data_IF_439199192178
#
_entry.id   IF_439199192178
#
_cell.length_a   1.000
_cell.length_b   1.000
_cell.length_c   1.000
_cell.angle_alpha   90.00
_cell.angle_beta   90.00
_cell.angle_gamma   90.00
#
_symmetry.space_group_name_H-M   'P 1'
#
loop_
_entity.id
_entity.type
_entity.pdbx_description
1 polymer ?
#
# COMPACT_ATOMS: atom_id res chain seq x y z
N UNK A 1 -13.50 10.08 -2.26
CA UNK A 1 -12.67 9.64 -2.26
C UNK A 1 -12.16 9.97 -0.51
N UNK A 2 -10.88 9.31 -0.56
CA UNK A 2 -10.37 8.99 1.35
C UNK A 2 -9.02 8.87 1.34
N UNK A 3 -8.42 9.21 1.92
CA UNK A 3 -7.12 9.18 2.04
C UNK A 3 -6.49 9.22 3.47
N UNK A 4 -5.41 8.50 3.57
CA UNK A 4 -4.69 8.89 5.05
C UNK A 4 -3.42 8.49 4.84
N UNK A 5 -2.32 9.57 5.06
CA UNK A 5 -1.18 8.99 5.51
C UNK A 5 -0.95 8.44 6.68
N UNK A 6 0.31 7.61 6.80
CA UNK A 6 0.63 6.61 7.52
C UNK A 6 2.41 6.46 7.52
N UNK A 7 2.87 6.08 9.16
CA UNK A 7 4.53 6.15 8.82
C UNK A 7 4.20 4.43 8.98
N UNK A 8 5.65 3.84 8.33
CA UNK A 8 6.09 2.66 8.51
C UNK A 8 6.99 2.34 9.47
N UNK A 9 6.86 1.61 10.40
CA UNK A 9 7.86 1.10 11.69
C UNK A 9 8.63 0.75 11.32
N UNK A 10 8.76 -0.18 10.18
CA UNK A 10 9.54 -0.84 9.88
C UNK A 10 10.69 -0.22 8.98
N UNK A 11 12.12 -0.36 9.36
CA UNK A 11 13.64 0.05 8.86
C UNK A 11 12.99 0.02 7.31
N UNK A 12 13.59 -1.14 7.03
CA UNK A 12 12.97 -1.76 5.99
C UNK A 12 11.56 -2.13 5.05
N UNK A 13 11.00 -1.06 5.46
CA UNK A 13 10.10 -0.86 4.70
C UNK A 13 8.42 -1.51 4.24
N UNK A 14 7.81 -1.40 3.58
CA UNK A 14 6.79 -1.75 2.88
C UNK A 14 7.94 -3.11 1.77
N UNK A 15 8.09 -4.14 1.95
CA UNK A 15 8.84 -5.29 0.87
C UNK A 15 8.20 -6.46 1.02
N UNK A 16 8.68 -7.09 0.09
CA UNK A 16 8.24 -9.06 0.13
C UNK A 16 7.37 -9.07 0.71
N UNK A 17 7.27 -10.19 1.94
CA UNK A 17 6.26 -10.56 2.65
C UNK A 17 5.39 -9.30 3.29
N UNK A 18 5.57 -8.89 3.73
CA UNK A 18 4.38 -7.54 4.02
C UNK A 18 4.10 -6.59 3.22
N UNK A 19 4.37 -6.66 2.29
CA UNK A 19 3.75 -5.89 0.80
C UNK A 19 2.68 -6.88 -0.06
N UNK A 20 3.44 -8.42 0.27
CA UNK A 20 2.39 -9.17 0.00
C UNK A 20 0.89 -9.33 0.43
N UNK A 21 1.22 -9.39 1.80
CA UNK A 21 -0.20 -9.36 2.51
C UNK A 21 -0.60 -8.16 2.89
N UNK A 22 -0.13 -6.72 2.54
CA UNK A 22 -1.08 -5.79 2.15
C UNK A 22 -1.50 -5.93 0.61
N UNK A 23 -1.13 -6.38 -0.14
CA UNK A 23 -1.84 -6.86 -1.92
C UNK A 23 -2.81 -7.52 -1.40
N UNK A 24 -2.72 -8.86 -1.00
CA UNK A 24 -3.87 -9.78 -0.17
C UNK A 24 -4.83 -9.06 0.00
N UNK A 25 -5.06 -8.11 0.92
CA UNK A 25 -5.86 -8.04 1.95
C UNK A 25 -6.60 -6.68 0.38
N UNK A 26 -5.88 -5.61 0.55
CA UNK A 26 -6.13 -4.56 -0.64
C UNK A 26 -6.99 -5.53 -2.11
N UNK A 27 -6.39 -6.49 -2.41
CA UNK A 27 -7.71 -6.93 -3.91
C UNK A 27 -9.09 -7.48 -3.43
N UNK A 28 -9.06 -7.66 -2.08
CA UNK A 28 -10.64 -8.11 -1.26
C UNK A 28 -11.69 -6.44 -1.52
N UNK A 29 -11.40 -5.70 -2.12
CA UNK A 29 -11.78 -4.26 -1.94
C UNK A 29 -12.16 -4.15 -3.48
N UNK A 30 -13.59 -3.88 -3.61
CA UNK A 30 -14.15 -3.66 -4.92
C UNK A 30 -13.02 -1.71 -5.21
N UNK A 31 -12.79 -0.78 -4.30
CA UNK A 31 -12.39 -0.14 -4.78
C UNK A 31 -10.94 0.20 -5.69
N UNK A 32 -10.44 1.60 -6.37
CA UNK A 32 -9.20 1.47 -6.47
C UNK A 32 -8.41 1.94 -4.95
N UNK A 33 -7.01 1.25 -4.60
CA UNK A 33 -6.30 1.49 -3.75
C UNK A 33 -4.93 1.96 -4.38
N UNK A 34 -4.64 3.03 -4.33
CA UNK A 34 -3.37 3.95 -4.98
C UNK A 34 -2.32 4.11 -3.42
N UNK A 35 -1.08 3.60 -3.94
CA UNK A 35 -0.27 4.09 -2.52
C UNK A 35 0.84 4.96 -2.92
N UNK A 36 0.86 6.34 -2.35
CA UNK A 36 1.82 7.28 -2.69
C UNK A 36 2.88 7.42 -1.85
N UNK A 37 4.57 7.74 -2.45
CA UNK A 37 5.32 8.00 -1.53
C UNK A 37 6.72 8.93 -1.76
N UNK A 38 6.40 10.49 -1.75
CA UNK A 38 7.18 11.23 -2.09
C UNK A 38 6.53 11.68 -3.65
N UNK A 39 6.80 11.73 -4.83
CA UNK A 39 6.79 11.93 -5.80
C UNK A 39 6.41 10.35 -6.49
N UNK A 40 6.43 9.33 -5.90
CA UNK A 40 5.98 8.35 -6.57
C UNK A 40 4.55 7.59 -6.17
N UNK A 41 3.93 7.11 -7.30
CA UNK A 41 2.20 6.90 -7.22
C UNK A 41 2.64 4.80 -7.74
N UNK A 42 1.88 4.31 -6.64
CA UNK A 42 1.80 2.66 -7.00
C UNK A 42 0.23 2.01 -7.04
N UNK A 43 0.08 1.03 -7.78
CA UNK A 43 -1.93 0.39 -7.42
C UNK A 43 -1.23 -0.19 -6.54
N UNK A 44 -2.20 -0.18 -5.28
CA UNK A 44 -1.84 -0.67 -3.82
C UNK A 44 -2.43 -2.30 -3.90
N UNK A 45 -3.23 -2.89 -5.45
CA UNK A 45 -3.46 -4.18 -5.51
C UNK A 45 -2.39 -5.09 -6.38
N UNK A 46 -1.11 -4.09 -6.50
CA UNK A 46 -0.30 -4.40 -7.46
C UNK A 46 1.10 -4.92 -6.78
#
# INVERSE_FOLDING_TARGET
MMERTVTLGSKSGLHARPAAVFVQNAKGFQSQITLSKNDKTANGKS
#
